data_IF_475054983278
#
_entry.id   IF_475054983278
#
_cell.length_a   1.000
_cell.length_b   1.000
_cell.length_c   1.000
_cell.angle_alpha   90.00
_cell.angle_beta   90.00
_cell.angle_gamma   90.00
#
_symmetry.space_group_name_H-M   'P 1'
#
loop_
_entity.id
_entity.type
_entity.pdbx_description
1 polymer ?
#
# COMPACT_ATOMS: atom_id res chain seq x y z
N UNK A 1 -1.71 -22.42 4.44
CA UNK A 1 -3.16 -22.89 3.66
C UNK A 1 -4.00 -21.82 4.33
N UNK A 2 -5.29 -22.17 3.74
CA UNK A 2 -6.54 -21.52 4.35
C UNK A 2 -6.84 -21.35 5.36
N UNK A 3 -6.90 -22.34 6.59
CA UNK A 3 -6.80 -22.13 7.69
C UNK A 3 -5.94 -21.28 8.55
N UNK A 4 -4.61 -21.14 7.84
CA UNK A 4 -3.30 -20.69 8.76
C UNK A 4 -3.49 -19.00 8.43
N UNK A 5 -4.35 -18.69 7.24
CA UNK A 5 -4.76 -17.12 7.28
C UNK A 5 -6.29 -17.12 7.74
N UNK A 6 -7.03 -17.61 7.55
CA UNK A 6 -8.54 -17.68 9.04
C UNK A 6 -7.44 -17.23 10.53
N UNK A 7 -6.84 -17.73 10.39
CA UNK A 7 -6.63 -17.59 11.86
C UNK A 7 -5.44 -16.09 12.18
N UNK A 8 -4.83 -15.98 11.06
CA UNK A 8 -4.29 -14.52 10.90
C UNK A 8 -4.93 -13.55 11.07
N UNK A 9 -5.63 -14.02 10.18
CA UNK A 9 -6.94 -12.43 10.11
C UNK A 9 -7.41 -12.41 11.14
N UNK A 10 -8.30 -13.69 12.45
CA UNK A 10 -8.62 -13.30 13.63
C UNK A 10 -7.79 -12.94 14.31
N UNK A 11 -6.29 -13.11 14.17
CA UNK A 11 -5.39 -12.24 15.36
C UNK A 11 -5.24 -11.36 15.06
N UNK A 12 -5.34 -10.56 13.99
CA UNK A 12 -5.21 -9.73 13.64
C UNK A 12 -6.37 -8.52 13.95
N UNK A 13 -7.71 -9.08 14.00
CA UNK A 13 -8.88 -8.53 14.60
C UNK A 13 -8.61 -8.31 16.08
N UNK A 14 -8.41 -9.35 16.68
CA UNK A 14 -8.26 -9.50 17.84
C UNK A 14 -7.25 -8.71 18.69
N UNK A 15 -6.05 -8.17 18.05
CA UNK A 15 -5.25 -6.95 18.23
C UNK A 15 -5.48 -5.87 17.42
N UNK A 16 -6.91 -5.44 17.20
CA UNK A 16 -7.21 -4.30 16.34
C UNK A 16 -6.81 -3.78 15.22
N UNK A 17 -5.93 -5.11 14.46
CA UNK A 17 -5.29 -4.60 13.20
C UNK A 17 -6.49 -5.36 12.33
N UNK A 18 -5.89 -5.13 11.16
CA UNK A 18 -6.48 -6.06 9.97
C UNK A 18 -5.71 -6.59 9.03
N UNK A 19 -5.85 -7.85 8.03
CA UNK A 19 -4.90 -8.56 7.76
C UNK A 19 -5.60 -8.59 6.03
N UNK A 20 -4.97 -7.46 4.94
CA UNK A 20 -5.53 -7.97 3.71
C UNK A 20 -4.19 -8.27 2.93
N UNK A 21 -4.47 -8.93 1.32
CA UNK A 21 -3.25 -9.58 0.83
C UNK A 21 -3.80 -8.82 -0.64
N UNK A 22 -2.47 -9.21 -1.28
CA UNK A 22 -2.62 -9.09 -3.36
C UNK A 22 -2.65 -10.26 -3.65
N UNK A 23 -4.04 -10.14 -4.01
CA UNK A 23 -4.18 -11.85 -4.75
C UNK A 23 -3.63 -11.76 -6.20
N UNK A 24 -2.50 -12.39 -6.72
CA UNK A 24 -1.57 -12.60 -7.79
C UNK A 24 -2.81 -13.06 -9.29
N UNK A 25 -3.61 -13.88 -8.70
CA UNK A 25 -4.45 -14.54 -9.81
C UNK A 25 -5.90 -14.95 -8.84
N UNK A 26 -6.82 -15.40 -10.36
CA UNK A 26 -8.42 -15.63 -9.31
C UNK A 26 -8.54 -16.85 -8.32
N UNK A 27 -7.17 -17.85 -8.20
CA UNK A 27 -7.50 -18.69 -7.39
C UNK A 27 -7.18 -18.25 -5.82
N UNK A 28 -6.00 -16.88 -5.53
CA UNK A 28 -5.65 -16.31 -4.43
C UNK A 28 -6.82 -15.25 -3.96
N UNK A 29 -7.44 -14.55 -5.39
CA UNK A 29 -8.46 -14.30 -5.21
C UNK A 29 -9.71 -14.43 -4.41
N UNK A 30 -10.27 -15.60 -4.54
CA UNK A 30 -11.32 -16.60 -4.18
C UNK A 30 -10.97 -16.97 -2.78
N UNK A 31 -9.93 -17.15 -2.70
CA UNK A 31 -9.39 -17.30 -1.24
C UNK A 31 -9.43 -16.03 -0.29
N UNK A 32 -9.28 -15.12 -1.08
CA UNK A 32 -9.49 -13.80 0.12
C UNK A 32 -11.04 -13.94 0.07
N UNK A 33 -11.77 -13.95 -0.66
CA UNK A 33 -13.19 -13.94 -0.68
C UNK A 33 -13.87 -14.74 0.50
N UNK A 34 -13.26 -16.07 0.70
CA UNK A 34 -13.79 -17.09 1.43
C UNK A 34 -13.26 -16.66 2.94
N UNK A 35 -12.51 -15.92 3.33
CA UNK A 35 -11.83 -15.46 4.58
C UNK A 35 -12.57 -13.66 4.95
N UNK A 36 -13.52 -13.54 4.05
CA UNK A 36 -14.32 -11.56 4.39
C UNK A 36 -13.20 -10.65 4.17
N UNK A 37 -11.97 -10.89 3.40
CA UNK A 37 -11.01 -9.61 3.28
C UNK A 37 -11.54 -8.16 3.39
N UNK A 38 -10.68 -7.42 4.35
CA UNK A 38 -11.44 -6.36 4.42
C UNK A 38 -11.03 -5.14 2.94
N UNK A 39 -10.26 -5.12 2.87
CA UNK A 39 -9.65 -4.49 1.21
C UNK A 39 -8.73 -5.47 0.64
N UNK A 40 -8.43 -5.26 -0.84
CA UNK A 40 -7.28 -5.68 -1.54
C UNK A 40 -6.23 -4.77 -1.70
N UNK A 41 -5.26 -5.62 -1.80
CA UNK A 41 -4.27 -5.01 -2.59
C UNK A 41 -3.74 -5.17 -3.72
N UNK A 42 -3.16 -4.30 -4.90
CA UNK A 42 -2.84 -4.01 -6.22
C UNK A 42 -1.26 -4.16 -6.27
N UNK A 43 -0.29 -5.02 -5.80
CA UNK A 43 1.01 -4.20 -6.11
C UNK A 43 1.52 -3.49 -7.00
N UNK A 44 2.76 -3.28 -7.05
CA UNK A 44 3.29 -2.54 -8.41
C UNK A 44 3.42 -3.79 -9.55
N UNK A 45 3.99 -4.67 -9.55
CA UNK A 45 3.66 -6.04 -10.66
C UNK A 45 2.46 -6.54 -11.24
N UNK A 46 1.23 -5.78 -10.25
CA UNK A 46 0.37 -6.54 -10.40
C UNK A 46 -0.73 -5.67 -11.25
N UNK A 47 -0.65 -4.36 -11.23
CA UNK A 47 -1.47 -2.77 -11.70
C UNK A 47 -1.52 -3.20 -12.97
N UNK A 48 -1.22 -3.92 -13.49
CA UNK A 48 -1.29 -3.83 -15.54
C UNK A 48 -2.44 -5.50 -15.60
N UNK A 49 -2.58 -5.66 -14.68
CA UNK A 49 -3.16 -7.09 -14.77
C UNK A 49 -5.00 -6.57 -14.75
N UNK A 50 -4.91 -6.22 -15.35
CA UNK A 50 -6.28 -5.90 -15.43
C UNK A 50 -7.94 -6.44 -15.11
N UNK A 51 -7.70 -7.95 -16.04
CA UNK A 51 -8.80 -9.06 -15.17
C UNK A 51 -9.00 -9.40 -13.75
N UNK A 52 -7.82 -8.95 -13.09
CA UNK A 52 -8.22 -9.58 -11.92
C UNK A 52 -8.32 -8.33 -11.33
N UNK A 53 -8.10 -7.27 -11.81
CA UNK A 53 -9.06 -6.12 -10.68
C UNK A 53 -10.21 -5.51 -11.18
N UNK A 54 -10.36 -5.94 -12.46
CA UNK A 54 -12.17 -5.96 -13.07
C UNK A 54 -12.80 -6.72 -11.82
N UNK A 55 -12.55 -7.98 -11.81
CA UNK A 55 -12.86 -8.88 -10.69
C UNK A 55 -13.20 -8.69 -9.45
N UNK A 56 -12.48 -7.84 -9.03
CA UNK A 56 -11.60 -6.92 -7.20
C UNK A 56 -12.60 -6.18 -7.46
N UNK A 57 -12.89 -5.04 -7.94
CA UNK A 57 -14.04 -4.24 -8.51
C UNK A 57 -15.72 -4.70 -8.13
N UNK A 58 -15.49 -5.83 -8.24
CA UNK A 58 -17.27 -6.32 -8.25
C UNK A 58 -17.52 -6.72 -7.04
N UNK A 59 -16.63 -6.59 -6.13
CA UNK A 59 -16.48 -6.60 -4.37
C UNK A 59 -17.08 -5.59 -3.66
N UNK A 60 -16.55 -4.77 -4.48
CA UNK A 60 -17.43 -3.78 -3.85
C UNK A 60 -16.77 -2.65 -2.24
N UNK A 61 -15.38 -3.60 -2.10
CA UNK A 61 -14.57 -3.36 -0.98
C UNK A 61 -13.12 -2.49 -1.57
N UNK A 62 -12.72 -1.92 -0.71
CA UNK A 62 -11.25 -0.99 -0.92
C UNK A 62 -10.30 -1.45 -1.82
N UNK A 63 -9.57 -1.09 -2.43
CA UNK A 63 -8.51 -1.40 -3.09
C UNK A 63 -7.31 -0.45 -3.04
N UNK A 64 -6.61 -0.45 -2.46
CA UNK A 64 -5.26 -0.18 -2.52
C UNK A 64 -3.90 -0.83 -3.66
N UNK A 65 -4.04 0.48 -4.64
CA UNK A 65 -2.94 0.41 -5.93
C UNK A 65 -1.36 0.92 -5.29
N UNK A 66 -0.45 0.15 -6.10
CA UNK A 66 0.50 0.35 -5.97
C UNK A 66 1.50 0.95 -7.41
N UNK A 67 2.09 1.99 -7.68
CA UNK A 67 2.22 2.16 -8.73
C UNK A 67 3.92 2.50 -9.87
N UNK A 68 4.28 1.40 -8.91
CA UNK A 68 5.71 1.49 -8.79
C UNK A 68 6.44 1.01 -10.46
N UNK A 69 5.74 0.29 -10.61
CA UNK A 69 6.16 -0.57 -12.21
C UNK A 69 5.02 -0.02 -13.26
N UNK A 70 3.83 1.29 -12.89
CA UNK A 70 3.07 1.39 -13.60
C UNK A 70 3.52 2.60 -14.42
N UNK A 71 3.05 2.73 -15.87
CA UNK A 71 3.82 4.12 -16.82
C UNK A 71 2.31 5.39 -16.26
N UNK A 72 1.90 6.28 -16.28
CA UNK A 72 1.25 7.32 -16.69
C UNK A 72 -0.22 6.63 -17.19
N UNK A 73 0.25 5.88 -18.27
CA UNK A 73 -0.51 5.10 -18.97
C UNK A 73 -1.57 4.38 -18.85
N UNK A 74 -0.61 3.43 -17.74
CA UNK A 74 -1.33 2.06 -17.01
C UNK A 74 -2.22 2.39 -16.10
N UNK A 75 -1.56 3.83 -15.03
CA UNK A 75 -2.11 4.47 -14.29
C UNK A 75 -3.65 4.86 -14.91
N UNK A 76 -3.77 5.57 -15.71
CA UNK A 76 -5.10 6.05 -16.64
C UNK A 76 -6.63 4.76 -16.64
N UNK A 77 -5.66 3.91 -17.29
CA UNK A 77 -5.94 2.41 -17.82
C UNK A 77 -6.69 1.53 -16.81
N UNK A 78 -5.95 2.11 -15.47
CA UNK A 78 -6.72 1.49 -14.41
C UNK A 78 -7.86 3.07 -13.54
N UNK A 79 -7.47 3.96 -13.75
CA UNK A 79 -8.70 4.64 -13.09
C UNK A 79 -10.13 4.69 -13.97
N UNK A 80 -9.48 4.72 -15.49
CA UNK A 80 -11.05 4.48 -16.30
C UNK A 80 -11.54 3.07 -16.24
N UNK A 81 -10.60 1.99 -15.51
CA UNK A 81 -11.19 0.83 -15.41
C UNK A 81 -12.88 1.09 -14.51
N UNK A 82 -11.88 1.51 -12.87
CA UNK A 82 -12.77 2.17 -11.72
C UNK A 82 -13.94 2.91 -12.01
N UNK A 83 -13.64 4.34 -13.03
CA UNK A 83 -14.80 5.08 -13.87
C UNK A 83 -16.12 4.29 -14.30
N UNK A 84 -15.71 3.38 -15.32
CA UNK A 84 -16.31 2.84 -15.90
C UNK A 84 -17.37 1.67 -14.98
N UNK A 85 -17.06 1.39 -14.17
CA UNK A 85 -17.43 0.71 -13.16
C UNK A 85 -18.27 1.31 -11.83
N UNK A 86 -18.15 2.50 -11.82
CA UNK A 86 -18.21 3.45 -10.86
C UNK A 86 -17.96 2.95 -9.62
N UNK A 87 -16.90 3.20 -9.39
CA UNK A 87 -15.76 2.39 -8.58
C UNK A 87 -14.87 3.36 -7.95
N UNK A 88 -15.18 4.15 -6.62
CA UNK A 88 -14.27 4.96 -6.15
C UNK A 88 -13.41 4.77 -4.77
N UNK A 89 -14.01 3.28 -4.39
CA UNK A 89 -13.13 2.79 -3.30
C UNK A 89 -11.77 2.62 -2.79
N UNK A 90 -10.66 3.48 -3.58
CA UNK A 90 -9.34 2.80 -3.98
C UNK A 90 -8.46 4.41 -3.32
N UNK A 91 -7.09 3.69 -3.11
CA UNK A 91 -6.21 4.52 -3.22
C UNK A 91 -5.00 4.36 -3.97
N UNK A 92 -4.37 5.23 -4.42
CA UNK A 92 -3.16 5.09 -4.87
C UNK A 92 -2.31 5.28 -4.14
N UNK A 93 -0.71 4.72 -3.97
CA UNK A 93 0.32 4.94 -3.55
C UNK A 93 1.62 5.19 -4.79
N UNK A 94 1.91 6.18 -4.35
CA UNK A 94 3.19 6.74 -5.25
C UNK A 94 4.74 5.36 -4.62
N UNK A 95 5.29 5.14 -5.58
CA UNK A 95 6.09 3.37 -4.99
C UNK A 95 7.22 3.51 -6.15
N UNK A 96 8.43 3.64 -5.67
CA UNK A 96 10.13 3.10 -6.37
C UNK A 96 9.76 1.44 -6.32
N UNK A 97 9.79 0.67 -7.12
CA UNK A 97 10.55 -0.80 -7.15
C UNK A 97 11.52 -0.81 -7.13
N UNK A 98 12.42 -0.03 -6.49
CA UNK A 98 14.04 -0.87 -5.96
C UNK A 98 14.33 -1.14 -5.00
N UNK A 99 14.80 -2.22 -3.92
CA UNK A 99 15.43 -2.66 -3.04
C UNK A 99 16.69 -2.95 -2.63
N UNK A 100 16.73 -2.28 -1.91
CA UNK A 100 16.57 -0.40 -1.26
C UNK A 100 16.13 0.26 -2.44
N UNK A 101 15.40 1.26 -1.68
CA UNK A 101 15.30 2.70 -3.00
C UNK A 101 15.96 3.72 -2.48
N UNK A 102 17.38 4.38 -3.26
CA UNK A 102 17.52 5.71 -2.66
C UNK A 102 17.12 6.74 -2.53
N UNK A 103 17.64 7.65 -1.82
CA UNK A 103 16.96 9.07 -1.65
C UNK A 103 16.88 9.81 -3.18
N UNK A 104 17.88 9.97 -3.97
CA UNK A 104 18.13 10.22 -5.29
C UNK A 104 16.95 9.75 -6.43
N UNK A 105 16.46 8.44 -6.19
CA UNK A 105 15.70 7.95 -6.68
C UNK A 105 14.81 8.43 -6.35
N UNK A 106 14.11 9.02 -5.87
CA UNK A 106 12.35 9.75 -5.11
C UNK A 106 12.37 10.61 -5.80
N UNK A 107 10.75 10.98 -5.81
CA UNK A 107 10.37 11.62 -6.27
C UNK A 107 9.14 12.23 -5.46
N UNK A 108 9.19 12.70 -4.35
CA UNK A 108 8.16 12.26 -3.28
C UNK A 108 6.63 13.55 -3.95
N UNK A 109 7.23 13.98 -4.44
CA UNK A 109 5.88 15.32 -5.05
C UNK A 109 5.16 14.81 -5.83
N UNK A 110 5.59 13.51 -6.31
CA UNK A 110 4.61 12.78 -7.67
C UNK A 110 3.12 12.11 -6.65
N UNK A 111 3.10 12.37 -5.29
CA UNK A 111 2.04 12.27 -4.29
C UNK A 111 0.95 12.92 -5.08
N UNK A 112 1.53 14.55 -4.36
CA UNK A 112 0.46 15.71 -4.82
C UNK A 112 0.26 15.70 -5.86
N UNK A 113 1.23 15.17 -7.56
CA UNK A 113 0.50 14.76 -8.81
C UNK A 113 -0.44 14.10 -8.77
N UNK A 114 -0.09 12.85 -8.63
CA UNK A 114 -1.52 11.52 -8.48
C UNK A 114 -2.87 12.45 -7.77
N UNK A 115 -2.83 12.83 -6.48
CA UNK A 115 -3.57 13.72 -5.72
C UNK A 115 -4.45 14.30 -6.45
N UNK A 116 -3.49 15.31 -7.09
CA UNK A 116 -4.36 16.43 -8.40
C UNK A 116 -5.06 16.13 -8.99
N UNK A 117 -4.37 15.62 -9.63
CA UNK A 117 -4.58 15.01 -11.49
C UNK A 117 -5.48 13.90 -11.75
N UNK A 118 -5.80 12.83 -10.47
CA UNK A 118 -6.76 12.01 -10.87
C UNK A 118 -7.71 12.29 -9.47
N UNK A 119 -8.22 13.00 -8.61
CA UNK A 119 -8.91 13.40 -7.61
C UNK A 119 -9.25 12.47 -6.16
N UNK A 120 -8.07 11.27 -6.02
CA UNK A 120 -8.35 10.41 -5.04
C UNK A 120 -7.32 10.11 -4.14
N UNK A 121 -7.44 9.71 -3.09
CA UNK A 121 -7.06 9.14 -1.51
C UNK A 121 -4.95 8.55 -2.31
N UNK A 122 -4.33 9.53 -1.55
CA UNK A 122 -3.05 9.18 -2.31
C UNK A 122 -2.31 8.90 -0.89
N UNK A 123 -1.00 8.07 -1.34
CA UNK A 123 -0.06 7.62 -0.17
C UNK A 123 1.01 6.99 -0.73
N UNK A 124 2.10 6.60 -0.20
CA UNK A 124 3.72 6.16 -0.13
C UNK A 124 3.83 4.63 0.57
N UNK A 125 3.84 3.83 -0.77
CA UNK A 125 4.86 2.41 -0.40
C UNK A 125 6.31 2.71 -0.56
N UNK A 126 7.16 2.48 0.84
CA UNK A 126 8.25 2.76 0.74
C UNK A 126 9.29 1.90 0.81
N UNK A 127 9.91 1.42 0.12
CA UNK A 127 11.32 0.39 0.21
C UNK A 127 12.48 1.27 0.72
N UNK A 128 12.67 2.28 1.17
CA UNK A 128 14.07 3.32 1.67
C UNK A 128 14.16 2.41 2.84
N UNK A 129 15.66 2.84 3.34
CA UNK A 129 16.13 2.22 4.58
C UNK A 129 15.61 3.12 5.81
N UNK A 130 15.41 2.91 6.87
CA UNK A 130 14.82 3.67 7.99
C UNK A 130 13.45 4.26 7.87
N UNK A 131 13.19 5.99 8.17
CA UNK A 131 11.63 6.83 8.29
C UNK A 131 11.75 7.87 7.22
N UNK A 132 12.69 7.90 7.08
CA UNK A 132 12.54 9.77 6.67
C UNK A 132 11.60 9.94 5.31
N UNK A 133 11.38 8.97 4.36
CA UNK A 133 10.57 9.13 3.33
C UNK A 133 9.42 8.93 3.61
N UNK A 134 8.93 7.84 4.60
CA UNK A 134 7.73 7.92 5.02
C UNK A 134 7.36 9.71 5.99
N UNK A 135 8.31 9.96 6.51
CA UNK A 135 8.04 11.44 7.32
C UNK A 135 7.50 12.28 6.31
N UNK A 136 8.41 12.24 5.36
CA UNK A 136 8.43 13.60 3.85
C UNK A 136 7.24 12.94 3.52
N UNK A 137 6.65 11.66 2.80
CA UNK A 137 5.27 11.46 1.76
C UNK A 137 4.00 12.40 2.87
N UNK A 138 4.07 11.69 4.23
CA UNK A 138 3.01 12.16 5.19
C UNK A 138 3.30 13.92 5.46
N UNK A 139 4.06 14.46 5.35
CA UNK A 139 4.11 16.20 4.91
C UNK A 139 4.25 16.69 4.11
N UNK A 140 4.21 15.65 3.08
CA UNK A 140 3.34 16.19 1.22
C UNK A 140 2.02 15.90 1.58
N UNK A 141 1.24 15.43 2.36
CA UNK A 141 -0.03 14.90 1.74
C UNK A 141 -0.52 13.25 1.97
N UNK A 142 0.58 12.40 1.67
CA UNK A 142 0.11 10.83 1.65
C UNK A 142 -0.87 10.59 3.26
N UNK A 143 -1.53 9.66 2.74
CA UNK A 143 -3.06 8.96 3.71
C UNK A 143 -2.44 8.20 4.21
N UNK A 144 -1.87 7.30 3.54
CA UNK A 144 -1.35 5.61 3.65
C UNK A 144 0.17 5.42 3.30
N UNK A 145 1.04 5.31 4.25
CA UNK A 145 2.14 4.53 4.60
C UNK A 145 2.14 3.17 4.62
N UNK A 146 2.51 2.32 3.50
CA UNK A 146 3.12 0.93 3.38
C UNK A 146 4.74 0.75 3.44
N UNK A 147 5.17 0.19 4.54
CA UNK A 147 6.79 0.18 5.22
C UNK A 147 6.80 -1.78 5.13
N UNK A 148 7.83 -2.06 4.36
CA UNK A 148 8.47 -3.32 4.89
C UNK A 148 8.49 -3.65 6.31
N UNK A 149 8.32 -4.62 6.97
CA UNK A 149 8.51 -4.68 8.56
C UNK A 149 9.12 -6.49 8.56
N UNK A 150 10.21 -6.05 9.34
CA UNK A 150 10.38 -7.61 10.13
C UNK A 150 10.87 -7.59 11.70
N UNK A 151 10.36 -8.94 12.46
CA UNK A 151 11.12 -9.25 13.76
C UNK A 151 12.20 -9.73 13.42
N UNK A 152 13.27 -9.20 12.64
CA UNK A 152 15.24 -9.54 12.88
C UNK A 152 15.28 -9.15 11.23
N UNK A 153 16.52 -8.47 11.01
CA UNK A 153 16.63 -8.09 9.96
C UNK A 153 18.11 -8.78 9.76
N UNK A 154 18.37 -9.83 10.54
CA UNK A 154 19.43 -10.93 10.51
C UNK A 154 18.92 -12.00 9.30
N UNK A 155 17.41 -11.88 9.56
CA UNK A 155 16.98 -13.26 8.75
C UNK A 155 16.76 -13.38 7.44
N UNK A 156 17.49 -14.58 7.05
CA UNK A 156 17.70 -14.86 5.39
C UNK A 156 16.22 -14.67 4.83
N UNK A 157 15.69 -13.67 3.70
CA UNK A 157 14.99 -12.92 3.05
C UNK A 157 15.55 -11.80 2.24
N UNK A 158 14.95 -11.70 0.97
CA UNK A 158 15.03 -10.47 0.15
C UNK A 158 15.24 -9.35 0.71
N UNK A 159 13.86 -8.75 1.16
CA UNK A 159 13.75 -7.91 1.85
C UNK A 159 14.19 -7.81 3.56
N UNK A 160 14.43 -8.68 4.34
CA UNK A 160 14.46 -8.46 5.95
C UNK A 160 15.76 -7.21 6.17
N UNK A 161 17.00 -7.26 5.18
CA UNK A 161 17.68 -6.25 4.96
C UNK A 161 16.80 -4.93 5.28
N UNK A 162 16.31 -4.39 4.11
CA UNK A 162 15.70 -2.98 4.50
C UNK A 162 14.49 -3.10 5.57
N UNK A 163 13.83 -4.17 5.92
CA UNK A 163 13.08 -3.85 6.15
C UNK A 163 12.71 -3.21 7.47
N UNK A 164 11.92 -2.38 8.42
CA UNK A 164 12.01 -2.04 9.71
C UNK A 164 11.97 -2.85 10.56
N UNK A 165 12.78 -2.60 11.92
CA UNK A 165 12.13 -3.37 13.12
C UNK A 165 10.97 -3.28 13.69
N UNK A 166 10.22 -3.90 14.88
CA UNK A 166 9.41 -3.45 15.51
C UNK A 166 9.66 -2.23 16.40
N UNK A 167 10.90 -2.29 16.54
CA UNK A 167 11.30 -0.48 17.50
C UNK A 167 11.14 0.52 16.71
N UNK A 168 11.87 0.60 15.53
CA UNK A 168 12.14 1.55 14.07
C UNK A 168 10.30 1.82 14.08
N UNK A 169 9.56 1.04 13.56
CA UNK A 169 8.32 1.16 12.90
C UNK A 169 7.50 1.79 13.79
N UNK A 170 7.45 1.57 15.51
CA UNK A 170 6.64 2.47 16.57
C UNK A 170 7.20 3.70 16.51
N UNK A 171 8.41 4.16 16.21
CA UNK A 171 8.90 5.74 16.43
C UNK A 171 8.65 6.27 15.53
N UNK A 172 8.46 5.17 13.86
CA UNK A 172 8.14 6.13 12.59
C UNK A 172 6.52 6.61 13.20
N UNK A 173 5.43 5.67 13.30
CA UNK A 173 4.43 5.94 13.90
C UNK A 173 4.21 6.94 14.78
N UNK A 174 4.81 6.90 16.00
CA UNK A 174 5.21 8.67 16.78
C UNK A 174 5.44 9.42 16.26
N UNK A 175 6.27 9.54 15.15
CA UNK A 175 6.55 10.73 14.45
C UNK A 175 5.85 11.33 13.37
N UNK A 176 4.88 10.19 12.64
CA UNK A 176 3.97 10.39 11.69
C UNK A 176 2.43 11.20 12.45
N UNK A 177 2.45 10.63 13.84
CA UNK A 177 1.45 11.33 14.65
C UNK A 177 1.63 12.41 15.34
N UNK A 178 3.36 13.21 15.07
CA UNK A 178 3.58 14.33 15.58
C UNK A 178 3.56 15.28 14.31
N UNK A 179 3.40 14.60 13.03
CA UNK A 179 3.62 16.02 11.85
C UNK A 179 2.35 15.88 12.10
N UNK A 180 1.54 15.10 11.63
CA UNK A 180 0.00 15.41 11.92
C UNK A 180 -0.64 16.19 12.42
N UNK A 181 -0.11 16.44 14.05
CA UNK A 181 -0.55 17.39 15.40
C UNK A 181 0.03 19.02 14.48
N UNK A 182 1.07 19.22 13.83
CA UNK A 182 1.57 20.34 13.78
C UNK A 182 0.48 20.49 12.12
N UNK A 183 -0.05 19.77 11.02
CA UNK A 183 -0.67 20.25 10.14
C UNK A 183 -1.99 20.40 10.66
N UNK A 184 -2.28 20.28 11.34
CA UNK A 184 -3.67 20.94 11.81
C UNK A 184 -3.66 21.73 13.42
N UNK A 185 -3.08 22.45 13.31
CA UNK A 185 -3.26 23.80 14.29
C UNK A 185 -4.31 24.26 13.72
N UNK A 186 -5.65 23.88 14.32
CA UNK A 186 -7.06 24.92 14.57
C UNK A 186 -6.97 25.91 14.72
#
# INVERSE_FOLDING_TARGET
SEKSLISLTKFAEDNGSFLFSSPGDFSSLNLLRRINTTAYKVSSGQFTNIAIIEEMIKDNIPIIFSTGMAKEEDIERGINLCDKNNFYNFALLYCVSLYPTSSQQLNIDYINHLEKKYNVITGYSDHTIGELACLAAVSMGAKIIEKHFTTDNTLTGADNALSMSPENFKKMCENIRNIEKMKYIS
#
